data_IF_303912640352
#
_entry.id   IF_303912640352
#
_cell.length_a   1.000
_cell.length_b   1.000
_cell.length_c   1.000
_cell.angle_alpha   90.00
_cell.angle_beta   90.00
_cell.angle_gamma   90.00
#
_symmetry.space_group_name_H-M   'P 1'
#
loop_
_entity.id
_entity.type
_entity.pdbx_description
1 polymer ?
#
# COMPACT_ATOMS: atom_id res chain seq x y z
N UNK A 1 -19.82 -0.17 18.20
CA UNK A 1 -19.47 -1.56 17.09
C UNK A 1 -20.58 -1.75 16.58
N UNK A 2 -22.00 -1.37 16.89
CA UNK A 2 -23.11 -2.19 16.04
C UNK A 2 -23.36 -0.90 14.67
N UNK A 3 -23.33 0.39 15.31
CA UNK A 3 -23.31 1.43 14.17
C UNK A 3 -22.63 1.73 12.76
N UNK A 4 -20.91 1.22 13.12
CA UNK A 4 -19.90 0.77 12.51
C UNK A 4 -20.09 0.14 11.78
N UNK A 5 -20.49 -1.36 11.98
CA UNK A 5 -21.24 -2.40 11.49
C UNK A 5 -22.37 -2.08 10.70
N UNK A 6 -23.17 -1.68 10.68
CA UNK A 6 -24.26 -1.27 10.43
C UNK A 6 -24.01 -0.85 9.45
N UNK A 7 -23.06 0.75 9.32
CA UNK A 7 -22.83 1.62 7.94
C UNK A 7 -21.83 0.71 6.66
N UNK A 8 -21.06 0.38 7.62
CA UNK A 8 -20.16 -0.83 6.46
C UNK A 8 -21.36 -1.92 5.55
N UNK A 9 -21.81 -2.10 5.81
CA UNK A 9 -23.05 -3.39 5.45
C UNK A 9 -23.78 -2.71 4.35
N UNK A 10 -23.87 -1.10 4.11
CA UNK A 10 -24.32 -0.39 2.91
C UNK A 10 -22.92 0.12 2.28
N UNK A 11 -21.79 -0.39 2.44
CA UNK A 11 -20.51 -0.02 1.18
C UNK A 11 -21.29 -0.98 -0.01
N UNK A 12 -20.32 -0.72 -1.07
CA UNK A 12 -20.14 -1.44 -2.14
C UNK A 12 -18.56 -1.43 -2.43
N UNK A 13 -18.53 -2.80 -2.94
CA UNK A 13 -17.14 -2.87 -3.28
C UNK A 13 -16.92 -1.91 -4.79
N UNK A 14 -16.19 -1.47 -5.17
CA UNK A 14 -15.73 -0.91 -6.47
C UNK A 14 -14.26 -1.04 -6.44
N UNK A 15 -14.05 -1.46 -7.98
CA UNK A 15 -12.66 -1.56 -8.54
C UNK A 15 -11.84 -0.47 -9.43
N UNK A 16 -11.01 -0.35 -9.88
CA UNK A 16 -10.36 0.54 -10.11
C UNK A 16 -10.56 -0.23 -11.63
N UNK A 17 -10.89 0.93 -13.05
CA UNK A 17 -11.04 2.12 -12.95
C UNK A 17 -12.78 1.83 -13.31
N UNK A 18 -13.75 1.75 -12.50
CA UNK A 18 -14.83 1.17 -12.60
C UNK A 18 -15.64 2.07 -12.70
N UNK A 19 -16.27 2.60 -13.82
CA UNK A 19 -17.30 3.62 -13.90
C UNK A 19 -18.97 3.30 -13.06
N UNK A 20 -19.01 4.08 -12.25
CA UNK A 20 -20.44 4.21 -11.38
C UNK A 20 -21.24 5.61 -11.55
N UNK A 21 -22.97 5.01 -12.13
CA UNK A 21 -23.71 6.06 -12.34
C UNK A 21 -24.29 6.60 -11.25
N UNK A 22 -24.26 7.68 -11.00
CA UNK A 22 -24.87 8.40 -9.77
C UNK A 22 -26.54 9.24 -10.13
N UNK A 23 -27.73 8.50 -10.23
CA UNK A 23 -28.91 9.11 -10.50
C UNK A 23 -28.83 9.16 -12.11
N UNK A 24 -28.35 8.60 -12.70
CA UNK A 24 -28.17 9.57 -14.32
C UNK A 24 -27.54 10.68 -14.54
N UNK A 25 -27.19 11.21 -13.33
CA UNK A 25 -26.69 12.67 -13.99
C UNK A 25 -24.85 12.79 -13.76
N UNK A 26 -24.40 12.10 -12.74
CA UNK A 26 -23.09 12.15 -12.36
C UNK A 26 -22.16 10.39 -12.36
N UNK A 27 -21.44 10.50 -13.44
CA UNK A 27 -20.42 9.22 -12.91
C UNK A 27 -19.13 9.43 -12.00
N UNK A 28 -18.71 8.39 -11.37
CA UNK A 28 -17.70 8.42 -10.58
C UNK A 28 -16.95 7.69 -10.76
N UNK A 29 -15.86 7.45 -11.21
CA UNK A 29 -14.70 6.52 -11.23
C UNK A 29 -13.25 6.65 -10.12
N UNK A 30 -13.20 5.70 -9.15
CA UNK A 30 -11.86 5.58 -8.69
C UNK A 30 -11.05 5.27 -9.21
N UNK A 31 -9.47 5.86 -9.38
CA UNK A 31 -8.22 5.74 -9.53
C UNK A 31 -7.83 5.27 -8.50
N UNK A 32 -6.09 4.36 -8.98
CA UNK A 32 -5.25 3.85 -7.60
C UNK A 32 -4.60 5.51 -7.18
N UNK A 33 -4.37 6.07 -6.09
CA UNK A 33 -3.76 6.93 -5.55
C UNK A 33 -2.13 6.71 -5.21
N UNK A 34 -1.56 5.43 -5.43
CA UNK A 34 -0.46 5.24 -5.37
C UNK A 34 0.12 5.58 -3.91
N UNK A 35 -0.52 6.09 -3.03
CA UNK A 35 -0.31 6.04 -1.62
C UNK A 35 -0.09 4.62 -0.67
N UNK A 36 -1.41 4.04 -0.45
CA UNK A 36 -1.56 2.84 0.12
C UNK A 36 -2.45 1.70 -0.44
N UNK A 37 -2.66 0.49 0.12
CA UNK A 37 -3.44 -0.59 -0.82
C UNK A 37 -4.80 -0.03 -0.52
N UNK A 38 -5.77 0.03 -1.65
CA UNK A 38 -6.62 0.36 -1.86
C UNK A 38 -7.02 1.81 -1.50
N UNK A 39 -6.41 2.77 -1.66
CA UNK A 39 -6.09 4.16 -1.52
C UNK A 39 -6.45 4.89 -2.84
N UNK A 40 -7.23 5.71 -3.04
CA UNK A 40 -8.01 6.01 -4.44
C UNK A 40 -8.36 7.65 -4.36
N UNK A 41 -8.09 8.04 -5.77
CA UNK A 41 -8.39 9.61 -6.17
C UNK A 41 -9.18 9.21 -6.92
N UNK A 42 -10.52 10.21 -6.66
CA UNK A 42 -12.00 9.98 -7.44
C UNK A 42 -12.11 10.94 -9.22
N UNK A 43 -12.37 10.50 -10.16
CA UNK A 43 -13.05 11.45 -10.94
C UNK A 43 -14.53 11.21 -10.88
N UNK A 44 -14.93 12.43 -10.76
CA UNK A 44 -16.32 13.01 -10.58
C UNK A 44 -16.92 13.81 -11.86
N UNK A 45 -17.32 13.62 -12.74
CA UNK A 45 -17.42 13.27 -14.13
C UNK A 45 -19.22 13.81 -14.33
N UNK A 46 -19.78 14.96 -15.16
CA UNK A 46 -21.14 14.93 -15.15
C UNK A 46 -21.05 15.48 -16.94
N UNK A 47 -21.90 15.69 -17.85
CA UNK A 47 -22.20 15.59 -18.79
C UNK A 47 -21.25 16.88 -19.82
N UNK A 48 -21.25 17.81 -18.80
CA UNK A 48 -20.42 18.84 -18.79
C UNK A 48 -19.11 19.08 -18.14
N UNK A 49 -18.80 18.85 -17.32
CA UNK A 49 -17.92 18.88 -16.00
C UNK A 49 -16.81 17.52 -15.42
N UNK A 50 -15.72 18.15 -15.40
CA UNK A 50 -15.04 16.81 -15.07
C UNK A 50 -14.07 17.54 -13.82
N UNK A 51 -14.74 17.24 -12.32
CA UNK A 51 -13.70 16.84 -11.23
C UNK A 51 -13.01 15.98 -11.23
N UNK A 52 -11.87 16.28 -10.19
CA UNK A 52 -10.82 15.35 -10.08
C UNK A 52 -10.38 15.78 -8.48
N UNK A 53 -10.83 14.43 -7.35
CA UNK A 53 -10.53 14.51 -6.61
C UNK A 53 -9.24 14.05 -5.74
N UNK A 54 -8.23 14.33 -5.53
CA UNK A 54 -6.88 14.10 -5.26
C UNK A 54 -6.77 13.87 -3.68
N UNK A 55 -6.69 12.53 -2.95
CA UNK A 55 -6.30 12.48 -1.78
C UNK A 55 -4.66 12.28 -1.92
N UNK A 56 -5.00 11.98 -0.04
CA UNK A 56 -2.89 11.44 -0.17
C UNK A 56 -2.49 10.27 -0.79
N UNK A 57 -1.51 10.85 -2.15
CA UNK A 57 -1.07 10.29 -3.40
C UNK A 57 0.54 10.62 -3.35
N UNK A 58 1.15 9.58 -4.10
CA UNK A 58 2.48 9.01 -3.95
C UNK A 58 2.25 8.95 -5.41
N UNK A 59 3.58 9.73 -5.88
CA UNK A 59 4.40 9.26 -7.38
C UNK A 59 5.42 7.85 -6.54
N UNK A 60 6.23 7.58 -5.83
CA UNK A 60 6.76 6.93 -5.61
C UNK A 60 6.49 5.20 -6.05
N UNK A 61 7.34 4.65 -6.35
CA UNK A 61 7.34 3.31 -6.81
C UNK A 61 7.48 2.28 -5.71
N UNK A 62 5.74 2.11 -4.88
CA UNK A 62 5.82 1.12 -3.87
C UNK A 62 5.30 0.03 -3.84
N UNK A 63 4.65 -0.34 -2.91
CA UNK A 63 3.97 -2.18 -3.13
C UNK A 63 2.37 -1.57 -3.59
N UNK A 64 1.74 -0.29 -3.26
CA UNK A 64 0.31 -0.31 -4.27
C UNK A 64 0.46 0.21 -5.84
N UNK A 65 -0.64 -0.14 -6.02
CA UNK A 65 -0.79 -0.09 -7.84
C UNK A 65 -0.57 1.61 -8.19
N UNK A 66 0.55 1.64 -8.93
CA UNK A 66 1.10 2.93 -9.64
C UNK A 66 -0.28 4.16 -9.58
N UNK A 67 -0.14 5.45 -9.22
CA UNK A 67 -0.93 6.70 -9.31
C UNK A 67 -1.25 6.40 -11.19
N UNK A 68 -2.65 7.04 -11.09
CA UNK A 68 -3.25 6.94 -11.98
C UNK A 68 -3.23 8.51 -12.74
N UNK A 69 -1.87 9.03 -13.75
CA UNK A 69 -2.25 10.32 -13.54
C UNK A 69 -2.41 10.91 -15.09
N UNK A 70 -3.04 10.09 -15.76
CA UNK A 70 -3.50 9.73 -17.41
C UNK A 70 -4.73 10.46 -16.89
N UNK A 71 -5.46 10.03 -16.35
CA UNK A 71 -6.95 10.23 -16.16
C UNK A 71 -7.58 11.50 -14.96
N UNK A 72 -6.07 11.96 -14.62
CA UNK A 72 -6.36 13.79 -13.86
C UNK A 72 -6.44 14.69 -14.85
N UNK A 73 -5.66 14.06 -16.55
CA UNK A 73 -5.98 15.67 -17.63
C UNK A 73 -7.20 15.66 -17.79
N UNK A 74 -7.57 17.36 -17.86
CA UNK A 74 -8.48 18.00 -18.76
C UNK A 74 -9.68 18.38 -17.39
N UNK A 75 -9.18 17.72 -16.41
CA UNK A 75 -10.35 18.15 -15.23
C UNK A 75 -10.12 19.32 -15.24
N UNK A 76 -11.41 20.20 -14.92
CA UNK A 76 -11.82 21.79 -14.85
C UNK A 76 -11.12 21.95 -13.62
N UNK A 77 -11.49 21.53 -12.40
CA UNK A 77 -11.47 21.62 -11.22
C UNK A 77 -10.44 20.28 -10.57
N UNK A 78 -9.42 20.66 -9.72
CA UNK A 78 -8.87 19.72 -9.24
C UNK A 78 -8.81 19.85 -7.58
N UNK A 79 -9.38 19.06 -6.61
CA UNK A 79 -9.17 19.30 -5.07
C UNK A 79 -8.55 18.19 -4.67
N UNK A 80 -7.13 18.77 -4.22
CA UNK A 80 -5.90 18.35 -3.56
C UNK A 80 -6.28 18.21 -2.02
N UNK A 81 -5.86 17.07 -1.55
CA UNK A 81 -6.15 17.15 0.07
C UNK A 81 -4.76 15.85 0.28
N UNK A 82 -4.69 16.27 1.77
CA UNK A 82 -3.10 15.19 1.86
C UNK A 82 -2.38 16.04 1.75
N UNK A 83 -1.47 16.84 1.60
CA UNK A 83 -0.04 17.12 1.26
C UNK A 83 0.81 17.16 2.48
N UNK A 84 1.97 16.71 1.80
CA UNK A 84 3.22 16.43 2.65
C UNK A 84 3.56 17.95 3.28
N UNK A 85 3.77 18.39 4.60
CA UNK A 85 4.09 19.79 5.05
C UNK A 85 5.75 19.93 4.90
N UNK A 86 6.50 18.66 4.50
CA UNK A 86 8.03 18.46 4.56
C UNK A 86 7.88 18.33 3.02
N UNK A 87 8.10 18.75 2.12
CA UNK A 87 8.71 18.94 0.59
C UNK A 87 10.06 18.60 0.02
N UNK A 88 10.91 19.03 1.25
CA UNK A 88 12.33 19.25 0.95
C UNK A 88 12.46 17.75 1.55
N UNK A 89 12.42 16.84 2.41
CA UNK A 89 12.15 15.51 3.16
C UNK A 89 12.79 14.47 2.10
N UNK A 90 14.46 14.43 2.47
CA UNK A 90 15.12 13.01 1.51
C UNK A 90 14.91 12.06 2.46
N UNK A 91 13.86 11.43 1.48
CA UNK A 91 13.18 9.91 2.28
C UNK A 91 14.41 9.09 2.50
N UNK A 92 15.32 8.79 1.04
CA UNK A 92 16.50 8.25 1.21
C UNK A 92 17.28 8.38 2.55
N UNK A 93 17.63 9.59 2.84
CA UNK A 93 18.53 10.00 3.71
C UNK A 93 17.90 9.93 5.20
N UNK A 94 16.32 9.99 5.15
CA UNK A 94 15.54 9.44 6.79
C UNK A 94 15.71 8.13 6.39
N UNK A 95 15.66 7.67 5.76
CA UNK A 95 15.43 5.78 5.88
C UNK A 95 16.43 5.61 6.84
N UNK A 96 17.72 5.99 5.74
CA UNK A 96 19.43 5.80 6.16
C UNK A 96 19.79 6.45 7.98
N UNK A 97 19.41 7.29 8.02
CA UNK A 97 19.21 7.78 9.36
C UNK A 97 18.42 6.85 10.69
N UNK A 98 17.57 6.05 9.94
CA UNK A 98 16.61 5.23 10.74
C UNK A 98 17.34 3.82 10.61
N UNK A 99 17.58 3.16 9.79
CA UNK A 99 18.46 2.28 10.12
C UNK A 99 19.52 1.97 10.98
N UNK A 100 19.92 3.25 10.87
CA UNK A 100 21.47 3.55 11.31
C UNK A 100 21.40 3.29 12.94
N UNK A 101 20.42 4.19 13.26
CA UNK A 101 19.87 4.07 14.99
C UNK A 101 19.32 2.82 14.84
N UNK A 102 18.47 2.27 14.20
CA UNK A 102 18.10 0.76 14.83
C UNK A 102 19.12 0.21 14.70
N UNK A 103 20.03 0.06 14.27
CA UNK A 103 21.46 -0.79 14.14
C UNK A 103 22.58 -0.60 15.35
N UNK A 104 22.29 0.53 15.85
CA UNK A 104 23.36 1.17 16.95
C UNK A 104 22.39 0.84 18.15
N UNK A 105 20.81 0.94 18.20
CA UNK A 105 20.16 0.66 19.29
C UNK A 105 20.62 -1.09 19.59
N UNK A 106 19.97 -2.04 18.12
CA UNK A 106 20.58 -3.32 18.59
C UNK A 106 21.30 -3.98 19.29
N UNK A 107 23.02 -3.39 18.63
CA UNK A 107 23.81 -3.33 19.03
C UNK A 107 24.95 -3.25 20.41
N UNK A 108 23.95 -2.29 21.13
CA UNK A 108 24.19 -2.15 22.40
C UNK A 108 22.68 -2.74 22.72
N UNK A 109 22.24 -3.87 22.87
CA UNK A 109 21.39 -4.83 23.22
C UNK A 109 20.16 -3.89 23.57
N UNK A 110 20.15 -2.83 23.01
CA UNK A 110 18.29 -2.10 23.36
C UNK A 110 17.38 -3.18 22.47
N UNK A 111 16.70 -2.24 22.68
CA UNK A 111 15.38 -2.82 22.31
C UNK A 111 14.88 -1.06 21.47
N UNK A 112 14.16 -1.52 20.35
CA UNK A 112 13.61 -0.93 19.09
C UNK A 112 11.93 -0.71 19.04
N UNK A 113 11.26 0.45 19.63
CA UNK A 113 10.02 0.07 19.31
C UNK A 113 9.56 1.48 18.12
N UNK A 114 8.94 1.02 17.28
CA UNK A 114 8.55 1.87 16.09
C UNK A 114 6.98 2.11 16.33
N UNK A 115 6.24 3.29 16.63
CA UNK A 115 4.62 3.63 16.22
C UNK A 115 4.31 4.11 15.05
N UNK A 116 3.93 3.16 14.89
CA UNK A 116 3.16 2.95 13.46
C UNK A 116 1.82 2.95 13.25
N UNK A 117 1.13 3.55 12.07
CA UNK A 117 0.02 3.00 11.61
C UNK A 117 0.09 1.61 11.33
N UNK A 118 -1.07 0.88 11.66
CA UNK A 118 -1.00 -0.82 10.95
C UNK A 118 -1.05 -0.88 10.07
N UNK A 119 -1.60 -0.07 8.77
CA UNK A 119 -1.93 0.10 7.35
C UNK A 119 -1.10 1.02 6.15
N UNK A 120 -0.88 1.00 5.81
CA UNK A 120 -0.16 1.93 4.66
C UNK A 120 1.34 1.18 4.30
N UNK A 121 1.82 2.79 3.59
CA UNK A 121 3.58 2.84 3.83
C UNK A 121 4.33 2.02 4.75
N UNK A 122 3.86 1.72 5.80
CA UNK A 122 4.29 0.72 6.44
C UNK A 122 4.70 -0.59 6.04
N UNK A 123 4.06 -1.35 5.01
CA UNK A 123 4.38 -2.35 4.56
C UNK A 123 5.60 -2.40 3.25
N UNK A 124 6.14 -0.97 2.53
CA UNK A 124 7.62 -1.15 1.95
C UNK A 124 7.91 -0.53 3.24
N UNK A 125 8.39 -0.06 4.36
CA UNK A 125 9.21 0.24 5.11
C UNK A 125 9.78 -1.21 6.11
N UNK A 126 8.20 -1.75 6.36
CA UNK A 126 8.54 -3.25 6.42
C UNK A 126 9.81 -3.83 5.58
N UNK A 127 9.08 -4.43 4.49
CA UNK A 127 9.95 -4.87 3.23
C UNK A 127 11.45 -3.95 3.65
N UNK A 128 11.82 -3.13 3.76
CA UNK A 128 13.27 -2.56 3.69
C UNK A 128 13.83 -2.64 5.21
N UNK A 129 13.43 -2.71 5.89
CA UNK A 129 13.78 -3.04 7.56
C UNK A 129 14.44 -4.34 7.41
N UNK A 130 13.33 -5.67 6.62
CA UNK A 130 14.59 -6.86 6.44
C UNK A 130 15.31 -7.02 5.91
N UNK A 131 15.09 -6.45 4.38
CA UNK A 131 16.50 -6.32 3.84
C UNK A 131 18.17 -6.19 4.52
N UNK A 132 17.58 -4.87 5.35
CA UNK A 132 18.35 -4.49 6.26
C UNK A 132 19.08 -5.18 7.20
N UNK A 133 18.44 -6.10 7.83
CA UNK A 133 18.43 -6.96 8.89
C UNK A 133 19.09 -8.06 7.97
N UNK A 134 18.56 -8.61 7.03
CA UNK A 134 19.25 -9.76 6.55
C UNK A 134 20.84 -9.12 6.35
N UNK A 135 21.10 -8.24 5.50
CA UNK A 135 22.20 -7.65 4.86
C UNK A 135 23.45 -7.38 5.60
N UNK A 136 22.64 -7.27 7.05
CA UNK A 136 23.76 -6.78 8.54
C UNK A 136 23.99 -8.48 9.26
N UNK A 137 23.64 -9.24 8.57
CA UNK A 137 23.50 -11.22 9.64
C UNK A 137 23.09 -10.52 10.90
N UNK A 138 22.24 -10.36 10.90
CA UNK A 138 21.27 -9.74 12.29
C UNK A 138 20.02 -10.74 12.10
N UNK A 139 19.57 -11.40 11.36
CA UNK A 139 18.59 -12.26 11.45
C UNK A 139 18.19 -12.98 12.76
N UNK A 140 19.26 -13.16 13.53
CA UNK A 140 18.64 -13.71 14.87
C UNK A 140 18.31 -13.02 15.45
N UNK A 141 17.87 -11.54 15.30
CA UNK A 141 16.91 -10.94 16.17
C UNK A 141 15.36 -10.66 15.86
N UNK A 142 14.67 -10.76 17.06
CA UNK A 142 13.29 -11.41 16.83
C UNK A 142 12.63 -9.71 16.55
N UNK A 143 11.68 -10.10 15.85
CA UNK A 143 11.38 -9.29 15.01
C UNK A 143 9.71 -9.05 14.82
N UNK A 144 8.83 -8.36 15.45
CA UNK A 144 7.37 -8.65 15.87
C UNK A 144 5.91 -7.17 15.45
N UNK A 145 5.51 -7.76 14.54
CA UNK A 145 4.06 -6.54 13.95
C UNK A 145 2.84 -7.87 13.87
N UNK A 146 1.89 -6.07 14.67
CA UNK A 146 0.67 -6.93 14.38
C UNK A 146 -0.19 -6.14 13.51
N UNK A 147 -0.60 -6.49 12.46
CA UNK A 147 -1.59 -6.13 11.37
C UNK A 147 -1.31 -6.93 10.31
N UNK A 148 -0.90 -8.03 9.91
CA UNK A 148 0.07 -8.58 8.83
C UNK A 148 -1.12 -9.73 7.81
N UNK A 149 -2.29 -9.67 7.77
CA UNK A 149 -3.26 -10.14 7.76
C UNK A 149 -4.26 -10.22 6.72
N UNK A 150 -4.08 -8.88 6.13
CA UNK A 150 -4.72 -7.72 5.21
C UNK A 150 -4.27 -7.68 3.97
N UNK A 151 -2.52 -7.49 4.27
CA UNK A 151 -1.99 -7.38 2.53
C UNK A 151 -1.57 -8.56 1.80
N UNK A 152 -2.21 -9.41 2.42
CA UNK A 152 -2.24 -10.98 1.44
C UNK A 152 -3.20 -10.93 0.46
N UNK A 153 -4.57 -10.10 1.11
CA UNK A 153 -5.93 -11.05 0.80
C UNK A 153 -6.41 -9.85 -0.63
N UNK A 154 -5.65 -8.77 -1.05
CA UNK A 154 -5.94 -7.93 -1.87
C UNK A 154 -5.03 -7.86 -2.94
N UNK A 155 -4.33 -8.43 -3.19
CA UNK A 155 -3.53 -8.84 -4.67
C UNK A 155 -3.87 -7.57 -6.13
N UNK A 156 -5.12 -7.63 -5.79
CA UNK A 156 -5.54 -6.72 -7.48
C UNK A 156 -5.26 -5.36 -7.16
N UNK A 157 -4.77 -4.71 -6.02
CA UNK A 157 -4.56 -3.26 -5.53
C UNK A 157 -2.66 -3.25 -5.17
N UNK A 158 -2.27 -4.10 -5.11
CA UNK A 158 -0.85 -4.04 -5.83
C UNK A 158 -0.13 -3.62 -7.13
N UNK A 159 1.38 -3.24 -7.26
CA UNK A 159 1.80 -3.31 -7.81
C UNK A 159 2.05 -4.07 -9.08
N UNK A 160 2.04 -3.63 -10.58
CA UNK A 160 2.03 -4.79 -11.42
C UNK A 160 3.16 -6.17 -11.56
N UNK A 161 4.47 -5.81 -10.49
CA UNK A 161 5.23 -6.40 -10.41
C UNK A 161 4.87 -7.86 -9.40
N UNK A 162 4.33 -7.15 -8.32
CA UNK A 162 3.80 -8.38 -7.33
C UNK A 162 2.47 -8.66 -7.59
N UNK A 163 1.63 -8.17 -8.66
CA UNK A 163 0.19 -8.77 -8.92
C UNK A 163 0.61 -10.10 -9.71
N UNK A 164 1.83 -10.23 -10.67
CA UNK A 164 2.05 -11.49 -11.56
C UNK A 164 2.70 -12.16 -11.03
N UNK A 165 3.17 -12.00 -9.43
CA UNK A 165 3.44 -13.63 -8.87
C UNK A 165 2.90 -14.03 -7.65
N UNK A 166 1.35 -13.34 -7.85
CA UNK A 166 -0.05 -13.94 -6.73
C UNK A 166 -0.39 -15.31 -7.08
N UNK A 167 0.13 -15.60 -8.52
CA UNK A 167 -0.03 -16.91 -8.67
C UNK A 167 0.94 -17.91 -8.09
N UNK A 168 1.85 -17.73 -7.86
CA UNK A 168 2.97 -18.08 -7.75
C UNK A 168 3.11 -19.06 -6.28
N UNK A 169 3.20 -20.07 -5.70
CA UNK A 169 4.02 -20.34 -4.72
C UNK A 169 4.86 -19.52 -3.79
N UNK A 170 5.15 -18.53 -3.96
CA UNK A 170 5.95 -17.85 -3.07
C UNK A 170 5.41 -16.47 -2.76
N UNK A 171 5.45 -16.28 -1.39
CA UNK A 171 4.84 -15.20 -0.57
C UNK A 171 5.27 -13.90 -1.15
N UNK A 172 4.09 -12.93 -1.75
CA UNK A 172 4.25 -11.64 -2.01
C UNK A 172 5.07 -10.42 -1.21
N UNK A 173 5.47 -10.86 -0.05
CA UNK A 173 6.23 -10.05 1.15
C UNK A 173 7.20 -10.83 1.51
N UNK A 174 8.59 -10.76 1.90
CA UNK A 174 9.60 -11.74 2.17
C UNK A 174 9.59 -11.77 3.78
N UNK A 175 10.03 -13.35 4.75
CA UNK A 175 9.48 -13.82 5.69
C UNK A 175 7.84 -13.96 5.88
N UNK A 176 7.14 -13.95 5.08
CA UNK A 176 5.65 -14.28 5.10
C UNK A 176 5.41 -15.41 4.33
N UNK A 177 3.99 -16.74 5.10
CA UNK A 177 3.75 -17.44 4.94
C UNK A 177 3.62 -17.54 3.42
N UNK A 178 3.65 -18.19 2.44
CA UNK A 178 2.82 -18.31 1.17
C UNK A 178 1.48 -18.16 1.48
N UNK A 179 0.37 -17.41 0.67
CA UNK A 179 -1.43 -17.58 0.62
C UNK A 179 -1.70 -19.26 0.17
N UNK A 180 -0.77 -19.91 -0.48
CA UNK A 180 -0.99 -21.12 -0.83
C UNK A 180 -0.37 -21.73 0.40
N UNK A 181 0.01 -21.96 1.06
CA UNK A 181 0.13 -22.98 2.31
C UNK A 181 1.78 -23.09 2.54
N UNK A 182 2.54 -24.18 2.88
CA UNK A 182 3.87 -24.72 2.45
C UNK A 182 3.68 -25.84 1.91
N UNK A 183 4.02 -25.51 0.35
CA UNK A 183 3.81 -26.78 -0.68
C UNK A 183 5.31 -27.74 -0.43
N UNK A 184 4.77 -28.90 -0.22
CA UNK A 184 6.29 -29.76 -0.47
C UNK A 184 7.04 -29.48 -1.68
N UNK A 185 8.11 -29.66 -1.64
CA UNK A 185 8.99 -29.55 -2.64
C UNK A 185 8.90 -31.02 -3.53
N UNK A 186 7.77 -31.42 -3.55
CA UNK A 186 7.58 -32.89 -4.44
C UNK A 186 7.11 -33.04 -5.49
N UNK A 187 6.41 -31.28 -5.83
CA UNK A 187 6.00 -31.02 -7.32
C UNK A 187 6.89 -30.88 -8.01
N UNK A 188 7.45 -31.97 -8.62
CA UNK A 188 8.09 -32.44 -9.87
C UNK A 188 7.15 -32.38 -11.08
N UNK A 189 7.48 -30.88 -11.61
CA UNK A 189 7.07 -30.59 -13.30
C UNK A 189 7.21 -32.12 -14.42
N UNK A 190 6.13 -31.94 -14.82
CA UNK A 190 6.22 -33.11 -15.85
C UNK A 190 7.12 -32.66 -17.10
#
# INVERSE_FOLDING_TARGET
MQEVSSALSKSQLVKYPQKIELFGAVQVTPLSSGSSLGSSNWIIQSHYEKVSYVLGSSLLTTHPQPMDQASLKNSKVLVLTGLTQIPTANLEGMVGEFFSNLMLTVLNRGNVLVPCYPLGVIYDLLECIYQYIDSTGLSSIPFHFNSLEFSQIVAEWLCHNKQRKVYLPEPLFPHYPSIHGDFSNDFRQP
#
